data_IF_029614685852
#
_entry.id   IF_029614685852
#
_cell.length_a   1.000
_cell.length_b   1.000
_cell.length_c   1.000
_cell.angle_alpha   90.00
_cell.angle_beta   90.00
_cell.angle_gamma   90.00
#
_symmetry.space_group_name_H-M   'P 1'
#
loop_
_entity.id
_entity.type
_entity.pdbx_description
1 polymer ?
#
# COMPACT_ATOMS: atom_id res chain seq x y z
N UNK A 1 -64.44 42.61 2.10
CA UNK A 1 -62.92 43.25 2.05
C UNK A 1 -61.89 42.10 2.69
N UNK A 2 -61.30 41.33 1.93
CA UNK A 2 -59.95 40.59 2.61
C UNK A 2 -59.19 40.89 2.62
N UNK A 3 -58.18 41.01 3.76
CA UNK A 3 -56.84 41.09 3.62
C UNK A 3 -56.06 39.79 3.08
N UNK A 4 -54.60 40.19 1.64
CA UNK A 4 -54.05 38.82 1.59
C UNK A 4 -52.89 39.25 2.15
N UNK A 5 -52.64 38.10 3.22
CA UNK A 5 -51.58 37.81 4.03
C UNK A 5 -50.28 37.45 3.18
N UNK A 6 -49.30 38.08 2.62
CA UNK A 6 -48.03 37.79 2.27
C UNK A 6 -47.11 36.60 2.79
N UNK A 7 -47.46 35.76 2.51
CA UNK A 7 -46.41 34.56 3.72
C UNK A 7 -44.80 34.62 2.56
N UNK A 8 -43.95 35.20 3.07
CA UNK A 8 -42.36 35.17 2.74
C UNK A 8 -41.91 33.71 2.79
N UNK A 9 -41.63 33.33 1.92
CA UNK A 9 -40.99 31.89 0.89
C UNK A 9 -39.72 32.33 2.13
N UNK A 10 -39.36 31.22 2.87
CA UNK A 10 -38.14 30.97 3.58
C UNK A 10 -37.27 30.20 2.30
N UNK A 11 -35.91 31.43 2.89
CA UNK A 11 -34.47 31.30 1.56
C UNK A 11 -34.19 29.36 1.69
N UNK A 12 -33.75 28.65 0.54
CA UNK A 12 -33.74 27.61 0.49
C UNK A 12 -32.08 27.84 1.69
N UNK A 13 -32.06 27.09 2.58
CA UNK A 13 -30.74 26.65 3.69
C UNK A 13 -29.99 25.72 2.56
N UNK A 14 -28.79 26.33 2.12
CA UNK A 14 -28.10 25.51 1.38
C UNK A 14 -28.06 23.59 2.44
N UNK A 15 -28.02 23.34 2.19
CA UNK A 15 -27.92 21.86 2.49
C UNK A 15 -26.60 21.47 3.29
N UNK A 16 -25.81 21.57 4.34
CA UNK A 16 -24.40 21.94 4.93
C UNK A 16 -23.60 20.29 3.83
N UNK A 17 -22.77 20.81 3.38
CA UNK A 17 -22.39 19.53 2.65
C UNK A 17 -22.29 18.51 3.51
N UNK A 18 -22.31 17.11 2.66
CA UNK A 18 -22.88 16.12 3.46
C UNK A 18 -21.47 15.53 4.51
N UNK A 19 -21.14 15.49 4.91
CA UNK A 19 -19.82 15.07 5.78
C UNK A 19 -19.99 13.73 5.02
N UNK A 20 -18.22 13.99 4.64
CA UNK A 20 -17.46 12.41 4.14
C UNK A 20 -17.83 11.47 5.13
N UNK A 21 -18.18 10.35 4.41
CA UNK A 21 -19.00 9.32 5.12
C UNK A 21 -17.68 8.62 5.81
N UNK A 22 -17.58 7.91 6.93
CA UNK A 22 -16.52 7.97 7.27
C UNK A 22 -16.00 6.36 6.70
N UNK A 23 -14.98 6.59 6.12
CA UNK A 23 -14.33 5.23 4.99
C UNK A 23 -14.48 3.94 5.55
N UNK A 24 -15.49 3.28 5.30
CA UNK A 24 -15.41 1.74 5.56
C UNK A 24 -14.67 1.14 4.34
N UNK A 25 -14.14 0.20 4.90
CA UNK A 25 -13.03 -0.76 4.23
C UNK A 25 -13.86 -1.22 2.68
N UNK A 26 -14.99 -1.36 2.67
CA UNK A 26 -15.88 -0.97 1.23
C UNK A 26 -15.33 0.30 0.25
N UNK A 27 -15.05 1.48 0.85
CA UNK A 27 -14.77 1.83 -0.40
C UNK A 27 -13.41 2.82 -0.36
N UNK A 28 -12.10 2.41 0.47
CA UNK A 28 -11.45 3.04 0.62
C UNK A 28 -10.63 2.50 -0.60
N UNK A 29 -10.18 3.40 -1.38
CA UNK A 29 -9.05 3.18 -2.34
C UNK A 29 -7.31 3.70 -1.88
N UNK A 30 -6.51 3.20 -1.39
CA UNK A 30 -5.67 4.06 -1.13
C UNK A 30 -4.51 4.49 -2.40
N UNK A 31 -4.24 5.11 -2.15
CA UNK A 31 -2.77 5.56 -3.32
C UNK A 31 -1.69 4.59 -3.40
N UNK A 32 -1.57 4.15 -4.93
CA UNK A 32 -0.47 3.13 -5.38
C UNK A 32 -0.79 2.30 -5.17
N UNK A 33 -2.30 1.42 -4.94
CA UNK A 33 -2.51 0.03 -4.93
C UNK A 33 -3.93 -0.18 -5.51
N UNK A 34 -4.13 -1.44 -6.10
CA UNK A 34 -5.24 -0.96 -6.67
C UNK A 34 -5.90 -2.72 -6.09
N UNK A 35 -6.96 -2.10 -5.26
CA UNK A 35 -7.78 -3.44 -4.58
C UNK A 35 -8.94 -4.05 -5.72
N UNK A 36 -8.46 -5.65 -5.64
CA UNK A 36 -8.73 -6.43 -6.65
C UNK A 36 -10.16 -7.09 -6.25
N UNK A 37 -10.16 -7.14 -4.82
CA UNK A 37 -11.30 -7.90 -3.84
C UNK A 37 -11.45 -7.46 -2.84
N UNK A 38 -12.56 -7.63 -1.86
CA UNK A 38 -12.86 -7.51 -0.84
C UNK A 38 -13.16 -8.86 -0.39
N UNK A 39 -13.26 -8.94 1.28
CA UNK A 39 -13.88 -10.68 2.02
C UNK A 39 -13.91 -9.74 3.28
N UNK A 40 -15.35 -10.11 3.72
CA UNK A 40 -15.71 -9.52 5.50
C UNK A 40 -15.39 -10.59 6.18
N UNK A 41 -14.72 -10.40 7.32
CA UNK A 41 -14.76 -11.56 8.51
C UNK A 41 -15.96 -11.69 8.82
N UNK A 42 -15.94 -12.49 9.93
CA UNK A 42 -17.43 -12.84 10.82
C UNK A 42 -17.24 -11.49 11.71
N UNK A 43 -17.11 -10.46 11.66
CA UNK A 43 -17.38 -9.07 12.56
C UNK A 43 -17.20 -8.15 11.81
N UNK A 44 -17.34 -8.35 10.42
CA UNK A 44 -17.67 -7.45 9.20
C UNK A 44 -16.25 -6.46 9.18
N UNK A 45 -14.77 -6.83 9.61
CA UNK A 45 -13.62 -6.45 9.02
C UNK A 45 -13.80 -6.95 7.82
N UNK A 46 -12.69 -5.91 6.93
CA UNK A 46 -13.08 -6.10 5.57
C UNK A 46 -10.82 -6.68 5.68
N UNK A 47 -11.24 -8.00 5.06
CA UNK A 47 -9.60 -8.73 4.29
C UNK A 47 -9.54 -8.20 2.72
N UNK A 48 -8.98 -7.46 2.45
CA UNK A 48 -8.31 -6.71 0.71
C UNK A 48 -7.45 -8.19 0.22
N UNK A 49 -7.76 -8.26 -1.21
CA UNK A 49 -7.01 -8.83 -1.87
C UNK A 49 -6.19 -7.12 -2.97
N UNK A 50 -5.19 -6.92 -2.77
CA UNK A 50 -4.63 -6.05 -3.39
C UNK A 50 -3.41 -6.45 -4.29
N UNK A 51 -3.16 -4.99 -5.37
CA UNK A 51 -1.75 -5.19 -5.88
C UNK A 51 -1.36 -3.85 -6.11
N UNK A 52 0.32 -3.59 -5.83
CA UNK A 52 1.22 -2.88 -6.52
C UNK A 52 1.66 -3.02 -7.47
N UNK A 53 1.99 -3.83 -8.20
CA UNK A 53 2.22 -4.48 -9.65
C UNK A 53 1.44 -3.53 -10.49
N UNK A 54 1.78 -2.64 -11.37
CA UNK A 54 1.42 -2.36 -12.67
C UNK A 54 2.21 -2.80 -14.26
N UNK A 55 3.27 -3.63 -13.65
CA UNK A 55 4.43 -4.46 -14.69
C UNK A 55 4.53 -5.29 -15.36
N UNK A 56 5.28 -5.67 -16.40
CA UNK A 56 5.59 -6.04 -17.77
C UNK A 56 5.59 -8.17 -17.40
N UNK A 57 5.67 -8.18 -16.05
CA UNK A 57 6.12 -9.01 -15.53
C UNK A 57 4.84 -9.82 -15.02
N UNK A 58 4.11 -9.52 -15.26
CA UNK A 58 2.44 -10.27 -14.60
C UNK A 58 2.03 -9.54 -13.01
N UNK A 59 0.76 -9.76 -12.91
CA UNK A 59 0.35 -8.81 -11.62
C UNK A 59 0.25 -9.55 -10.63
N UNK A 60 0.84 -9.74 -9.46
CA UNK A 60 0.75 -10.45 -8.19
C UNK A 60 0.29 -9.44 -6.69
N UNK A 61 -0.36 -10.39 -6.68
CA UNK A 61 -1.65 -10.10 -5.49
C UNK A 61 -0.95 -10.04 -3.69
N UNK A 62 -0.78 -9.10 -3.21
CA UNK A 62 -1.08 -9.30 -1.59
C UNK A 62 -1.99 -9.76 -1.01
N UNK A 63 -2.46 -10.35 0.41
CA UNK A 63 -3.96 -10.03 1.26
C UNK A 63 -3.12 -9.58 2.75
N UNK A 64 -4.22 -8.85 2.90
CA UNK A 64 -4.51 -8.16 4.41
C UNK A 64 -5.71 -7.66 4.60
N UNK A 65 -5.87 -7.99 6.05
CA UNK A 65 -6.99 -7.70 6.70
C UNK A 65 -6.62 -6.81 7.89
N UNK A 66 -8.21 -5.55 7.78
CA UNK A 66 -7.74 -4.68 8.08
C UNK A 66 -7.94 -4.05 9.53
N UNK A 67 -8.70 -6.06 9.92
CA UNK A 67 -8.67 -5.65 11.52
C UNK A 67 -7.85 -6.52 12.58
N UNK A 68 -6.64 -7.20 12.01
CA UNK A 68 -5.90 -7.82 12.73
C UNK A 68 -4.12 -6.97 11.59
N UNK A 69 -3.40 -7.88 11.70
CA UNK A 69 -2.21 -7.56 11.57
C UNK A 69 -1.41 -8.61 10.39
N UNK A 70 -3.04 -9.30 9.98
CA UNK A 70 -2.77 -10.33 8.74
C UNK A 70 -1.99 -9.59 7.90
N UNK A 71 -1.11 -10.16 6.84
CA UNK A 71 -0.30 -9.60 5.82
C UNK A 71 -0.08 -10.96 5.17
N UNK A 72 0.07 -11.13 3.82
CA UNK A 72 0.49 -12.24 3.21
C UNK A 72 0.85 -11.85 1.27
N UNK A 73 1.97 -12.26 0.76
CA UNK A 73 2.08 -12.29 -0.37
C UNK A 73 2.46 -13.29 -1.19
N UNK A 74 2.85 -14.11 -0.43
CA UNK A 74 3.46 -15.64 -0.94
C UNK A 74 2.92 -16.75 -0.52
N UNK A 75 2.93 -18.16 -1.48
CA UNK A 75 2.63 -19.18 -0.69
C UNK A 75 4.17 -19.92 -0.46
N UNK A 76 4.53 -20.38 0.68
CA UNK A 76 5.61 -20.96 0.94
C UNK A 76 5.77 -22.51 0.44
N UNK A 77 4.71 -22.75 0.46
CA UNK A 77 4.57 -24.28 -0.27
C UNK A 77 5.51 -24.88 -1.88
N UNK A 78 5.60 -23.10 -2.55
CA UNK A 78 5.93 -23.97 -3.55
C UNK A 78 7.32 -23.20 -4.21
N UNK A 79 8.27 -24.19 -4.84
CA UNK A 79 9.86 -23.75 -4.98
C UNK A 79 9.66 -22.70 -5.93
N UNK A 80 8.98 -22.54 -6.52
CA UNK A 80 9.34 -21.57 -7.69
C UNK A 80 7.96 -20.99 -8.46
N UNK A 81 7.94 -19.10 -8.33
CA UNK A 81 6.88 -18.61 -8.35
C UNK A 81 5.95 -19.25 -7.25
N UNK A 82 6.22 -17.97 -5.79
CA UNK A 82 6.09 -18.14 -4.73
C UNK A 82 4.98 -17.45 -4.39
N UNK A 83 4.66 -15.82 -5.37
CA UNK A 83 3.61 -14.91 -5.40
C UNK A 83 2.76 -15.60 -5.87
N UNK A 84 1.42 -14.98 -5.35
CA UNK A 84 -0.31 -15.07 -5.34
C UNK A 84 -0.77 -14.41 -6.20
N UNK A 85 -0.78 -15.68 -7.91
CA UNK A 85 -1.96 -14.87 -8.68
C UNK A 85 -3.22 -14.33 -7.57
N UNK A 86 -4.43 -13.61 -8.39
CA UNK A 86 -5.31 -13.60 -8.37
C UNK A 86 -6.36 -14.42 -7.12
N UNK A 87 -6.27 -15.77 -8.31
CA UNK A 87 -6.99 -16.80 -7.28
C UNK A 87 -6.67 -18.03 -6.20
N UNK A 88 -5.42 -17.69 -6.51
CA UNK A 88 -4.65 -17.95 -4.90
C UNK A 88 -4.72 -17.02 -3.92
N UNK A 89 -4.65 -15.73 -3.77
CA UNK A 89 -4.66 -14.48 -3.31
C UNK A 89 -6.06 -14.77 -2.51
N UNK A 90 -7.30 -14.56 -3.56
CA UNK A 90 -8.85 -14.75 -3.25
C UNK A 90 -8.93 -15.82 -2.31
N UNK A 91 -8.27 -16.98 -2.48
CA UNK A 91 -8.89 -18.42 -1.66
C UNK A 91 -7.84 -17.88 -0.30
N UNK A 92 -6.75 -17.31 -0.60
CA UNK A 92 -6.19 -17.14 1.12
C UNK A 92 -7.10 -16.55 1.69
N UNK A 93 -7.58 -15.12 1.23
CA UNK A 93 -8.16 -14.03 1.71
C UNK A 93 -9.45 -14.91 2.20
N UNK A 94 -10.52 -15.13 1.70
CA UNK A 94 -11.50 -16.07 2.27
C UNK A 94 -11.33 -17.13 2.80
N UNK A 95 -9.72 -17.41 3.30
CA UNK A 95 -10.08 -18.80 4.33
C UNK A 95 -9.50 -18.16 5.36
N UNK A 96 -8.87 -16.60 5.11
CA UNK A 96 -8.63 -15.87 6.81
C UNK A 96 -9.76 -15.27 6.87
N UNK A 97 -10.70 -14.33 6.02
CA UNK A 97 -11.72 -14.00 6.40
C UNK A 97 -13.10 -15.00 7.61
N UNK A 98 -13.21 -15.95 7.07
CA UNK A 98 -14.01 -17.40 7.76
C UNK A 98 -13.70 -16.92 9.12
N UNK A 99 -12.15 -17.38 9.11
CA UNK A 99 -11.69 -17.85 10.65
C UNK A 99 -11.49 -16.40 11.29
N UNK A 100 -11.02 -15.46 10.77
CA UNK A 100 -10.78 -14.33 11.58
C UNK A 100 -12.45 -13.51 12.42
N UNK A 101 -11.68 -13.24 13.45
CA UNK A 101 -13.04 -12.48 14.64
C UNK A 101 -12.37 -10.86 15.34
N UNK A 102 -11.37 -10.73 14.36
CA UNK A 102 -11.02 -9.60 14.58
C UNK A 102 -12.34 -8.21 14.35
N UNK A 103 -12.22 -7.16 15.18
CA UNK A 103 -13.26 -5.87 14.79
C UNK A 103 -12.78 -5.14 13.93
N UNK A 104 -13.54 -4.64 13.46
CA UNK A 104 -13.07 -3.39 12.10
C UNK A 104 -12.18 -2.68 13.01
N UNK A 105 -10.54 -1.79 12.38
CA UNK A 105 -9.91 -1.03 13.49
C UNK A 105 -10.45 0.47 12.20
N UNK A 106 -9.70 1.63 12.59
CA UNK A 106 -9.67 2.48 11.87
C UNK A 106 -8.92 2.38 10.86
N UNK A 107 -9.26 3.11 9.52
CA UNK A 107 -7.82 2.95 7.82
C UNK A 107 -7.30 3.95 8.17
N UNK A 108 -5.59 2.53 8.19
CA UNK A 108 -4.69 4.00 7.67
C UNK A 108 -4.80 4.99 7.15
N UNK A 109 -4.22 6.04 7.75
CA UNK A 109 -4.66 7.89 7.63
C UNK A 109 -3.30 7.62 6.31
N UNK A 110 -3.60 8.89 5.28
CA UNK A 110 -2.79 8.49 4.57
C UNK A 110 -1.36 9.89 4.72
N UNK A 111 -0.22 8.91 4.75
CA UNK A 111 0.96 9.62 5.68
C UNK A 111 1.33 10.63 4.70
N UNK A 112 2.02 11.62 5.78
CA UNK A 112 2.51 12.47 4.52
C UNK A 112 4.14 12.24 4.32
N UNK A 113 4.74 13.29 3.12
CA UNK A 113 5.81 12.76 2.26
C UNK A 113 6.75 12.64 3.00
N UNK A 114 7.20 13.16 4.34
CA UNK A 114 8.18 13.26 4.68
C UNK A 114 8.18 11.78 5.51
N UNK A 115 7.24 11.49 6.49
CA UNK A 115 6.82 10.56 7.09
C UNK A 115 7.27 9.31 6.33
N UNK A 116 6.49 9.30 4.99
CA UNK A 116 7.07 7.81 4.35
C UNK A 116 8.45 8.04 3.63
N UNK A 117 8.84 8.80 3.49
CA UNK A 117 10.67 9.13 3.14
C UNK A 117 11.45 8.58 4.09
N UNK A 118 11.22 9.28 5.64
CA UNK A 118 11.46 8.98 6.70
C UNK A 118 11.96 7.00 6.99
N UNK A 119 10.67 6.19 6.85
CA UNK A 119 10.31 5.10 6.90
C UNK A 119 10.91 4.11 5.58
N UNK A 120 11.15 4.70 4.30
CA UNK A 120 12.19 3.72 3.21
C UNK A 120 13.62 4.13 3.39
N UNK A 121 13.76 5.27 3.76
CA UNK A 121 15.68 5.46 4.30
C UNK A 121 15.46 4.39 5.77
N UNK A 122 14.68 4.38 6.67
CA UNK A 122 14.96 3.14 7.22
C UNK A 122 14.78 2.37 6.87
N UNK A 123 13.92 1.43 5.70
CA UNK A 123 13.88 0.30 5.36
C UNK A 123 15.41 0.05 4.75
N UNK A 124 16.21 1.30 3.73
CA UNK A 124 16.92 0.64 3.31
C UNK A 124 18.31 0.47 4.08
N UNK A 125 18.22 1.58 5.19
CA UNK A 125 19.30 1.36 6.14
C UNK A 125 19.35 -0.29 6.64
N UNK A 126 18.43 -0.45 7.16
CA UNK A 126 17.69 -1.93 7.76
C UNK A 126 18.07 -2.82 6.65
N UNK A 127 18.29 -2.70 5.48
CA UNK A 127 18.73 -3.50 4.37
C UNK A 127 20.31 -3.90 4.53
N UNK A 128 21.03 -3.20 4.89
CA UNK A 128 22.05 -3.12 4.22
C UNK A 128 22.80 -4.57 5.44
N UNK A 129 24.25 -5.35 4.95
CA UNK A 129 24.62 -6.13 4.87
C UNK A 129 26.07 -5.93 5.51
N UNK A 130 27.02 -6.14 5.94
CA UNK A 130 28.35 -6.44 6.14
C UNK A 130 28.93 -6.91 4.99
N UNK A 131 28.21 -8.10 4.58
CA UNK A 131 29.40 -8.76 3.42
C UNK A 131 28.88 -8.57 1.59
N UNK A 132 27.86 -8.05 1.53
CA UNK A 132 27.59 -7.25 0.27
C UNK A 132 26.30 -6.19 -0.02
N UNK A 133 26.88 -5.99 -1.00
CA UNK A 133 25.47 -4.77 -1.56
C UNK A 133 24.35 -5.81 -1.62
N UNK A 134 22.92 -5.13 -1.19
CA UNK A 134 21.48 -5.73 -1.19
C UNK A 134 21.43 -5.05 -2.40
N UNK A 135 20.58 -6.17 -3.22
CA UNK A 135 19.34 -5.43 -3.98
C UNK A 135 18.03 -4.71 -3.68
N UNK A 136 17.53 -4.24 -3.51
CA UNK A 136 16.66 -3.35 -3.26
C UNK A 136 14.94 -3.91 -4.19
N UNK A 137 14.62 -4.37 -4.31
CA UNK A 137 13.23 -4.52 -4.89
C UNK A 137 12.01 -4.09 -4.27
N UNK A 138 11.53 -2.98 -5.15
CA UNK A 138 10.07 -2.52 -4.89
C UNK A 138 8.86 -3.19 -4.77
N UNK A 139 9.11 -4.60 -4.83
CA UNK A 139 7.52 -5.88 -4.67
C UNK A 139 8.25 -6.05 -3.35
N UNK A 140 9.25 -5.58 -2.24
CA UNK A 140 9.59 -5.70 -0.71
C UNK A 140 8.62 -5.13 -0.11
N UNK A 141 8.16 -3.76 -0.56
CA UNK A 141 7.23 -3.25 0.43
C UNK A 141 5.58 -3.47 -0.03
N UNK A 142 5.75 -5.05 -0.81
CA UNK A 142 4.15 -4.86 -1.31
C UNK A 142 3.05 -5.17 0.08
N UNK A 143 3.62 -5.69 1.15
CA UNK A 143 2.73 -5.61 2.55
C UNK A 143 2.71 -4.68 3.15
N UNK A 144 3.41 -3.67 2.80
CA UNK A 144 3.30 -2.09 4.00
C UNK A 144 2.84 -1.42 2.77
N UNK A 145 2.17 -1.57 1.71
CA UNK A 145 1.86 -0.78 0.49
C UNK A 145 0.57 -0.03 0.89
N UNK A 146 -0.14 -0.59 1.65
CA UNK A 146 -1.87 0.01 2.58
C UNK A 146 -0.85 1.22 3.44
N UNK A 147 -0.04 0.81 4.42
CA UNK A 147 0.69 2.03 5.07
C UNK A 147 1.32 3.23 4.16
N UNK A 148 2.18 2.78 3.63
CA UNK A 148 2.40 3.91 2.47
C UNK A 148 1.86 4.57 1.55
N UNK A 149 0.99 4.39 1.06
CA UNK A 149 0.38 4.78 0.44
C UNK A 149 1.07 5.44 -0.89
N UNK A 150 1.64 4.97 -1.65
CA UNK A 150 2.57 5.91 -2.61
C UNK A 150 2.85 4.82 -3.52
N UNK A 151 2.66 5.42 -5.24
CA UNK A 151 2.82 4.49 -6.37
C UNK A 151 4.33 4.22 -6.07
N UNK A 152 4.61 3.17 -7.40
CA UNK A 152 6.13 2.93 -7.54
C UNK A 152 7.12 3.84 -8.09
N UNK A 153 6.30 4.59 -8.65
CA UNK A 153 7.12 5.69 -9.26
C UNK A 153 7.41 6.52 -8.06
N UNK A 154 7.02 7.00 -7.52
CA UNK A 154 7.00 7.97 -6.30
C UNK A 154 8.27 7.01 -5.82
N UNK A 155 8.01 6.20 -5.19
CA UNK A 155 8.63 5.07 -4.24
C UNK A 155 10.49 5.22 -5.01
N UNK A 156 10.43 5.40 -6.43
CA UNK A 156 11.53 5.27 -7.16
C UNK A 156 12.80 6.73 -7.37
N UNK A 157 11.55 7.91 -7.13
CA UNK A 157 12.35 8.65 -6.97
C UNK A 157 12.82 9.09 -6.07
N UNK A 158 12.23 8.54 -4.49
CA UNK A 158 12.91 8.49 -3.13
C UNK A 158 13.98 7.66 -3.45
N UNK A 159 14.20 6.77 -4.22
CA UNK A 159 15.26 5.53 -3.96
C UNK A 159 16.35 6.84 -4.66
N UNK A 160 16.03 6.84 -5.89
CA UNK A 160 17.08 7.57 -6.66
C UNK A 160 17.75 9.48 -5.95
N UNK A 161 16.54 9.97 -5.24
CA UNK A 161 17.06 11.31 -4.37
C UNK A 161 18.40 10.81 -3.11
N UNK A 162 17.97 9.74 -2.58
CA UNK A 162 19.21 9.18 -1.33
C UNK A 162 20.08 8.71 -2.44
N UNK A 163 20.25 7.98 -3.55
CA UNK A 163 21.55 7.80 -3.77
C UNK A 163 22.28 8.79 -4.29
N UNK A 164 21.75 10.60 -4.46
CA UNK A 164 22.01 11.58 -4.69
C UNK A 164 22.53 11.61 -3.42
N UNK A 165 21.64 11.77 -2.43
CA UNK A 165 21.90 12.39 -1.07
C UNK A 165 22.75 11.92 -0.05
N UNK A 166 22.93 10.05 -0.24
CA UNK A 166 23.81 9.41 0.78
C UNK A 166 24.37 8.47 -0.18
N UNK A 167 24.97 8.52 -1.22
CA UNK A 167 26.59 7.60 -1.67
C UNK A 167 26.34 6.42 -1.45
N UNK A 168 26.91 6.55 0.05
CA UNK A 168 27.41 5.88 0.99
C UNK A 168 26.29 4.55 1.32
N UNK A 169 24.91 4.91 1.33
CA UNK A 169 23.87 4.20 1.50
C UNK A 169 23.47 3.38 0.52
N UNK A 170 23.01 4.15 -0.46
CA UNK A 170 22.26 3.59 -1.54
C UNK A 170 23.37 4.03 -2.83
N UNK A 171 22.71 3.17 -3.60
CA UNK A 171 23.31 2.90 -5.51
C UNK A 171 22.44 2.84 -6.48
N UNK A 172 22.99 3.59 -7.51
CA UNK A 172 22.05 2.50 -8.81
C UNK A 172 22.96 2.09 -9.67
N UNK A 173 22.79 0.99 -10.06
CA UNK A 173 23.15 0.05 -11.70
C UNK A 173 22.05 0.38 -12.43
N UNK A 174 22.77 0.54 -13.74
CA UNK A 174 22.09 0.29 -15.02
C UNK A 174 22.36 -0.40 -16.49
N UNK A 175 21.21 -0.99 -16.10
CA UNK A 175 21.26 -2.35 -17.29
C UNK A 175 22.60 -1.71 -18.12
N UNK A 176 23.25 -2.89 -19.24
CA UNK A 176 23.62 -2.25 -19.98
C UNK A 176 22.78 -2.89 -21.65
N UNK A 177 21.73 -3.41 -21.31
CA UNK A 177 21.05 -4.21 -22.24
C UNK A 177 19.26 -4.15 -22.38
N UNK A 178 19.13 -2.82 -21.44
CA UNK A 178 18.00 -2.74 -21.03
C UNK A 178 17.68 -1.48 -20.01
N UNK A 179 16.09 -0.61 -20.39
CA UNK A 179 16.17 0.61 -19.67
C UNK A 179 15.87 0.29 -17.55
N UNK A 180 16.42 -1.05 -17.50
CA UNK A 180 15.94 -1.49 -16.56
C UNK A 180 17.44 -0.89 -15.22
N UNK A 181 16.89 -0.23 -14.56
CA UNK A 181 17.69 0.36 -13.11
C UNK A 181 17.38 -0.19 -11.89
N UNK A 182 18.18 -1.51 -11.80
CA UNK A 182 18.68 -1.72 -10.08
C UNK A 182 19.47 -0.67 -9.48
N UNK A 183 18.41 -1.30 -7.92
CA UNK A 183 18.80 -0.21 -6.54
C UNK A 183 19.12 -1.29 -6.03
N UNK A 184 20.38 -0.95 -4.71
CA UNK A 184 20.87 -1.21 -3.72
C UNK A 184 21.28 -0.42 -2.32
N UNK A 185 21.31 -1.09 -1.48
CA UNK A 185 21.62 -0.70 -0.35
C UNK A 185 22.84 -1.12 -0.55
N UNK A 186 23.61 -0.47 0.31
CA UNK A 186 25.26 -0.62 0.28
C UNK A 186 25.53 -1.02 1.42
N UNK A 187 26.90 -2.21 0.88
CA UNK A 187 27.32 -2.81 2.51
C UNK A 187 27.51 -2.10 3.55
N UNK A 188 27.81 -2.52 5.32
CA UNK A 188 28.19 -1.64 6.23
C UNK A 188 29.51 -1.09 5.67
N UNK A 189 29.86 -0.20 6.09
CA UNK A 189 31.53 -0.05 6.14
C UNK A 189 31.92 -0.45 7.02
N UNK A 190 33.22 -1.15 6.80
CA UNK A 190 33.97 -2.10 7.96
C UNK A 190 34.72 -1.27 9.24
N UNK A 191 34.76 -1.51 10.03
CA UNK A 191 35.04 -1.08 11.52
C UNK A 191 36.49 -1.51 11.22
#
# INVERSE_FOLDING_TARGET
MALTLFARRPEPVEAPAPEPWPEIGETWKPEGVTIAQRYYNQANSVVLVYTADDGPHGTYYSVACLGCHYATRENGQRTYNTRYGLADAAKVANEHATTCRALPRDIPARPDDNTVRERLHSWVCGARHRDKDVQLCVSDLDLIRLTLQRTNAWIVDVLQQLVVDQPDVARIERSEYSDYVSYYARRLPEN
#
